data_IF_467432968608
#
_entry.id   IF_467432968608
#
_cell.length_a   1.000
_cell.length_b   1.000
_cell.length_c   1.000
_cell.angle_alpha   90.00
_cell.angle_beta   90.00
_cell.angle_gamma   90.00
#
_symmetry.space_group_name_H-M   'P 1'
#
loop_
_entity.id
_entity.type
_entity.pdbx_description
1 polymer ?
#
# COMPACT_ATOMS: atom_id res chain seq x y z
N UNK A 1 -5.03 -15.59 6.59
CA UNK A 1 -5.53 -13.90 6.75
C UNK A 1 -4.27 -13.27 5.31
N UNK A 2 -4.69 -12.21 5.14
CA UNK A 2 -3.84 -11.24 4.19
C UNK A 2 -3.88 -9.88 4.46
N UNK A 3 -2.57 -9.63 4.33
CA UNK A 3 -2.36 -7.75 4.75
C UNK A 3 -1.36 -7.94 4.01
N UNK A 4 -0.91 -6.46 4.76
CA UNK A 4 0.24 -5.51 4.29
C UNK A 4 1.96 -6.51 4.44
N UNK A 5 2.81 -6.80 3.76
CA UNK A 5 3.86 -7.67 3.56
C UNK A 5 4.67 -8.09 5.20
N UNK A 6 4.89 -7.16 5.13
CA UNK A 6 5.68 -7.02 6.23
C UNK A 6 5.10 -7.36 7.54
N UNK A 7 3.65 -6.66 8.21
CA UNK A 7 2.79 -6.95 9.31
C UNK A 7 2.63 -8.88 9.16
N UNK A 8 2.43 -9.19 7.86
CA UNK A 8 1.64 -10.43 7.62
C UNK A 8 3.15 -11.31 7.94
N UNK A 9 4.54 -11.27 8.26
CA UNK A 9 5.79 -11.71 8.04
C UNK A 9 5.82 -11.82 9.79
N UNK A 10 5.53 -10.59 10.02
CA UNK A 10 5.86 -10.57 11.73
C UNK A 10 4.72 -11.33 12.18
N UNK A 11 3.72 -11.59 12.15
CA UNK A 11 2.91 -12.58 12.79
C UNK A 11 3.05 -14.02 12.59
N UNK A 12 4.26 -14.09 11.50
CA UNK A 12 4.75 -15.46 11.53
C UNK A 12 5.30 -16.13 11.78
N UNK A 13 5.67 -17.05 12.37
CA UNK A 13 6.88 -17.82 12.99
C UNK A 13 7.86 -19.37 12.47
N UNK A 14 6.76 -19.65 10.97
CA UNK A 14 7.09 -20.55 9.86
C UNK A 14 6.42 -20.45 8.86
N UNK A 15 7.27 -20.90 7.82
CA UNK A 15 7.21 -20.56 6.28
C UNK A 15 7.16 -21.72 5.41
N UNK A 16 5.98 -21.76 4.27
CA UNK A 16 5.99 -23.19 3.83
C UNK A 16 6.67 -22.74 2.38
N UNK A 17 7.95 -24.10 1.98
CA UNK A 17 8.51 -23.89 0.98
C UNK A 17 8.14 -25.23 0.17
N UNK A 18 7.77 -25.37 -1.26
CA UNK A 18 7.56 -26.62 -1.63
C UNK A 18 6.46 -27.64 -1.53
N UNK A 19 5.89 -27.23 -0.46
CA UNK A 19 4.96 -28.29 0.74
C UNK A 19 5.79 -28.76 2.25
N UNK A 20 6.85 -28.08 2.59
CA UNK A 20 7.28 -28.49 3.74
C UNK A 20 7.30 -27.13 4.16
N UNK A 21 7.11 -27.30 5.40
CA UNK A 21 7.24 -26.12 7.08
C UNK A 21 8.43 -26.39 7.46
N UNK A 22 8.73 -25.22 7.71
CA UNK A 22 10.08 -24.53 7.84
C UNK A 22 10.09 -23.22 9.27
N UNK A 23 11.33 -23.27 9.76
CA UNK A 23 11.44 -22.21 10.37
C UNK A 23 11.60 -21.24 9.93
N UNK A 24 11.13 -19.94 10.08
CA UNK A 24 11.45 -18.81 9.79
C UNK A 24 12.55 -17.75 10.10
N UNK A 25 13.97 -18.49 9.71
CA UNK A 25 14.90 -17.72 9.60
C UNK A 25 15.51 -16.43 9.07
N UNK A 26 16.73 -15.75 9.64
CA UNK A 26 17.21 -14.60 9.35
C UNK A 26 17.37 -14.73 7.26
N UNK A 27 18.04 -15.53 7.01
CA UNK A 27 17.97 -15.98 5.66
C UNK A 27 16.96 -15.31 4.77
N UNK A 28 15.53 -16.15 4.91
CA UNK A 28 14.56 -16.28 4.73
C UNK A 28 13.99 -14.76 4.72
N UNK A 29 14.18 -13.97 5.80
CA UNK A 29 13.86 -12.44 5.87
C UNK A 29 14.07 -11.42 5.18
N UNK A 30 15.68 -11.84 4.83
CA UNK A 30 16.59 -10.96 3.40
C UNK A 30 15.95 -11.52 2.28
N UNK A 31 15.44 -12.17 1.75
CA UNK A 31 15.24 -12.85 0.31
C UNK A 31 13.67 -12.70 0.48
N UNK A 32 13.08 -12.46 1.41
CA UNK A 32 11.71 -11.99 1.45
C UNK A 32 11.61 -10.18 0.93
N UNK A 33 12.62 -9.48 1.56
CA UNK A 33 12.81 -8.00 1.36
C UNK A 33 13.07 -8.02 0.02
N UNK A 34 14.29 -8.75 -0.45
CA UNK A 34 14.56 -8.30 -1.78
C UNK A 34 13.59 -8.60 -2.90
N UNK A 35 12.80 -9.57 -2.44
CA UNK A 35 11.32 -9.77 -3.61
C UNK A 35 10.05 -9.09 -3.25
N UNK A 36 10.17 -8.59 -2.36
CA UNK A 36 9.21 -7.39 -2.17
C UNK A 36 9.41 -5.69 -2.44
N UNK A 37 10.98 -5.44 -2.18
CA UNK A 37 11.22 -4.39 -2.74
C UNK A 37 11.20 -4.48 -4.51
N UNK A 38 11.46 -5.51 -5.05
CA UNK A 38 11.53 -6.09 -6.34
C UNK A 38 10.11 -5.54 -7.12
N UNK A 39 9.61 -6.18 -6.41
CA UNK A 39 8.04 -6.05 -6.69
C UNK A 39 7.35 -5.01 -6.71
N UNK A 40 7.74 -3.95 -5.31
CA UNK A 40 7.17 -3.13 -4.87
C UNK A 40 7.87 -1.66 -6.00
N UNK A 41 9.15 -2.14 -6.28
CA UNK A 41 9.44 -1.26 -7.42
C UNK A 41 9.29 -1.25 -8.69
N UNK A 42 8.50 -2.25 -9.28
CA UNK A 42 7.89 -1.86 -10.46
C UNK A 42 6.40 -1.40 -10.49
N UNK A 43 5.88 -0.77 -9.05
CA UNK A 43 4.65 -0.46 -9.20
C UNK A 43 4.34 -0.81 -8.68
N UNK A 44 3.69 -2.12 -8.46
CA UNK A 44 3.21 -3.66 -7.98
C UNK A 44 2.67 -3.57 -6.56
N UNK A 45 1.36 -3.24 -6.49
CA UNK A 45 0.78 -3.89 -5.17
C UNK A 45 0.96 -5.12 -4.53
N UNK A 46 1.53 -5.31 -3.28
CA UNK A 46 2.09 -6.37 -2.88
C UNK A 46 1.24 -6.72 -1.81
N UNK A 47 0.64 -7.87 -1.34
CA UNK A 47 -0.21 -8.14 -0.63
C UNK A 47 0.75 -9.72 0.44
N UNK A 48 0.74 -9.77 1.16
CA UNK A 48 1.45 -10.90 2.12
C UNK A 48 -0.08 -11.92 3.10
N UNK A 49 0.27 -13.17 2.03
CA UNK A 49 -0.66 -14.34 2.93
C UNK A 49 0.13 -15.45 3.77
N UNK A 50 -0.67 -15.57 4.73
CA UNK A 50 -0.33 -16.62 5.35
C UNK A 50 -1.59 -17.51 6.25
N UNK A 51 -1.12 -18.78 6.39
CA UNK A 51 -2.36 -19.57 7.47
C UNK A 51 -2.04 -20.18 8.77
N UNK A 52 -2.76 -21.19 9.30
CA UNK A 52 -2.47 -21.31 10.38
C UNK A 52 -3.50 -22.60 10.24
N UNK A 53 -3.18 -23.63 10.50
CA UNK A 53 -4.14 -25.03 10.47
C UNK A 53 -4.67 -25.30 12.06
N UNK A 54 -5.19 -25.08 12.91
CA UNK A 54 -6.13 -25.10 14.02
C UNK A 54 -5.81 -26.42 14.58
N UNK A 55 -5.73 -26.95 15.34
CA UNK A 55 -5.80 -27.79 16.42
C UNK A 55 -7.13 -28.22 16.55
N UNK A 56 -7.33 -29.44 16.26
CA UNK A 56 -9.19 -30.37 15.84
C UNK A 56 -9.33 -29.78 17.90
N UNK A 57 -8.82 -30.30 18.40
CA UNK A 57 -8.45 -31.09 19.94
C UNK A 57 -9.50 -29.76 21.03
N UNK A 58 -8.63 -28.79 20.50
CA UNK A 58 -8.36 -27.16 20.91
C UNK A 58 -9.65 -26.11 19.70
N UNK A 59 -9.94 -26.40 18.84
CA UNK A 59 -11.05 -26.16 18.06
C UNK A 59 -12.15 -26.76 17.47
N UNK A 60 -12.72 -27.44 17.96
CA UNK A 60 -13.67 -28.82 17.65
C UNK A 60 -14.63 -27.93 16.25
N UNK A 61 -14.80 -28.65 15.56
CA UNK A 61 -16.07 -27.80 14.26
C UNK A 61 -17.30 -27.35 14.78
N UNK A 62 -17.60 -27.17 16.06
CA UNK A 62 -18.43 -26.48 16.21
C UNK A 62 -18.33 -25.01 17.72
N UNK A 63 -16.67 -25.26 17.40
CA UNK A 63 -16.14 -23.71 18.36
C UNK A 63 -16.40 -22.80 17.52
N UNK A 64 -17.38 -21.69 18.79
CA UNK A 64 -17.58 -20.34 18.14
C UNK A 64 -16.63 -19.08 18.06
N UNK A 65 -16.56 -18.85 16.95
CA UNK A 65 -15.14 -18.05 16.81
C UNK A 65 -15.96 -16.45 17.12
N UNK A 66 -14.84 -15.73 18.29
CA UNK A 66 -15.02 -14.53 18.67
C UNK A 66 -14.70 -13.47 17.89
N UNK A 67 -14.96 -12.42 17.28
CA UNK A 67 -14.03 -11.15 16.69
C UNK A 67 -14.08 -10.10 17.14
N UNK A 68 -14.48 -10.05 17.94
CA UNK A 68 -14.56 -8.59 18.66
C UNK A 68 -13.62 -9.21 19.90
N UNK A 69 -13.29 -9.99 20.67
CA UNK A 69 -12.50 -10.88 21.36
C UNK A 69 -11.96 -11.96 21.17
N UNK A 70 -10.55 -11.41 20.11
CA UNK A 70 -10.31 -12.82 19.26
C UNK A 70 -9.86 -13.78 20.09
N UNK A 71 -10.47 -15.53 20.32
CA UNK A 71 -10.24 -16.11 20.52
C UNK A 71 -9.90 -17.35 19.84
N UNK A 72 -9.05 -16.79 19.13
CA UNK A 72 -8.34 -17.30 17.97
C UNK A 72 -6.64 -17.24 17.68
N UNK A 73 -5.68 -17.71 17.60
CA UNK A 73 -4.53 -17.52 17.06
C UNK A 73 -4.33 -16.23 16.39
N UNK A 74 -3.39 -14.91 16.46
CA UNK A 74 -3.26 -14.23 15.23
C UNK A 74 -1.82 -14.04 14.79
N UNK A 75 -1.08 -15.03 15.78
CA UNK A 75 0.76 -14.54 15.61
C UNK A 75 1.36 -16.34 15.72
N UNK A 76 2.40 -16.95 15.04
CA UNK A 76 2.88 -17.87 15.14
C UNK A 76 2.60 -19.00 14.04
N UNK A 77 1.67 -18.11 12.98
CA UNK A 77 0.85 -18.37 11.95
C UNK A 77 2.39 -19.26 10.61
N UNK A 78 1.47 -19.93 9.77
CA UNK A 78 2.85 -20.16 8.99
C UNK A 78 2.39 -19.34 7.40
N UNK A 79 3.45 -18.86 7.14
CA UNK A 79 4.18 -17.62 6.11
C UNK A 79 3.67 -18.58 4.72
N UNK A 80 2.51 -18.26 3.98
CA UNK A 80 2.69 -19.10 2.30
C UNK A 80 3.26 -17.79 1.45
N UNK A 81 3.55 -16.68 1.12
CA UNK A 81 3.48 -15.92 0.09
C UNK A 81 3.35 -14.60 -0.34
N UNK A 82 3.68 -13.99 -1.20
CA UNK A 82 3.06 -12.45 -1.33
C UNK A 82 2.45 -12.99 -2.84
N UNK A 83 1.03 -12.20 -3.45
CA UNK A 83 1.06 -12.12 -4.70
C UNK A 83 0.51 -9.95 -5.05
N UNK A 84 1.49 -9.98 -6.40
CA UNK A 84 1.18 -9.14 -6.45
C UNK A 84 0.73 -8.54 -7.75
N UNK A 85 0.00 -7.49 -7.55
CA UNK A 85 -1.32 -7.21 -8.44
C UNK A 85 -0.40 -5.50 -8.97
N UNK A 86 -0.95 -5.44 -10.15
CA UNK A 86 -0.43 -4.07 -10.77
C UNK A 86 -1.74 -3.39 -11.18
N UNK A 87 -1.83 -2.24 -10.62
CA UNK A 87 -2.96 -1.19 -11.19
C UNK A 87 -2.23 -0.13 -11.84
N UNK A 88 -1.97 -0.40 -13.42
CA UNK A 88 -1.34 0.03 -14.02
C UNK A 88 -1.90 1.83 -14.55
N UNK A 89 -1.01 2.42 -14.91
CA UNK A 89 -1.48 4.23 -14.69
C UNK A 89 -2.23 4.40 -15.77
N UNK A 90 -3.62 4.60 -16.04
CA UNK A 90 -4.24 5.24 -17.01
C UNK A 90 -3.87 5.45 -18.38
N UNK A 91 -3.87 4.97 -19.73
CA UNK A 91 -2.97 4.96 -20.36
C UNK A 91 -2.58 7.13 -21.15
N UNK A 92 -3.43 7.99 -20.44
CA UNK A 92 -3.68 9.34 -20.86
C UNK A 92 -3.12 9.97 -19.78
N UNK A 93 -2.63 9.21 -18.21
CA UNK A 93 -2.19 9.46 -17.29
C UNK A 93 -0.57 10.65 -17.34
N UNK A 94 0.35 10.04 -17.74
CA UNK A 94 1.41 10.37 -18.27
C UNK A 94 1.70 11.47 -18.89
N UNK A 95 1.17 11.93 -20.16
CA UNK A 95 0.81 12.92 -20.65
C UNK A 95 0.13 14.02 -19.88
N UNK A 96 -0.85 13.45 -19.61
CA UNK A 96 -1.90 14.82 -18.88
C UNK A 96 -0.70 15.53 -17.66
N UNK A 97 0.10 14.73 -17.49
CA UNK A 97 1.02 15.18 -15.85
C UNK A 97 2.02 16.37 -16.55
N UNK A 98 2.65 15.78 -17.69
CA UNK A 98 3.13 16.52 -18.55
C UNK A 98 2.77 17.67 -18.77
N UNK A 99 1.96 17.33 -19.26
CA UNK A 99 1.17 18.58 -20.03
C UNK A 99 0.95 19.90 -18.58
N UNK A 100 0.33 19.10 -17.59
CA UNK A 100 0.41 20.48 -16.56
C UNK A 100 1.52 20.71 -16.23
N UNK A 101 2.85 19.85 -15.84
CA UNK A 101 3.83 20.22 -15.63
C UNK A 101 4.34 21.81 -16.47
N UNK A 102 4.20 21.66 -18.41
CA UNK A 102 4.77 22.37 -18.98
C UNK A 102 3.88 23.45 -18.70
N UNK A 103 2.60 23.47 -18.22
CA UNK A 103 1.75 24.66 -18.00
C UNK A 103 2.70 25.66 -16.84
N UNK A 104 3.29 25.22 -15.92
CA UNK A 104 3.77 25.26 -14.24
C UNK A 104 2.95 25.10 -13.42
N UNK A 105 1.91 24.10 -13.58
CA UNK A 105 1.36 23.36 -12.38
C UNK A 105 2.34 22.51 -11.53
N UNK A 106 2.04 22.96 -10.47
CA UNK A 106 2.63 21.62 -9.44
C UNK A 106 1.84 20.59 -9.81
N UNK A 107 1.71 19.37 -10.36
CA UNK A 107 1.73 18.36 -9.45
C UNK A 107 2.21 17.71 -8.41
N UNK A 108 1.51 17.14 -7.23
CA UNK A 108 1.85 16.39 -6.68
C UNK A 108 1.31 15.03 -6.10
N UNK A 109 1.64 13.85 -5.69
CA UNK A 109 1.27 12.36 -5.26
C UNK A 109 0.74 12.46 -3.68
N UNK A 110 -0.49 12.48 -3.55
CA UNK A 110 -0.89 11.55 -2.08
C UNK A 110 -1.47 10.29 -2.44
N UNK A 111 -0.88 9.57 -1.60
CA UNK A 111 -1.90 7.60 -1.40
C UNK A 111 -1.87 7.70 -0.34
N UNK A 112 -2.17 6.31 -0.18
CA UNK A 112 -2.43 5.48 0.85
C UNK A 112 -1.48 4.08 0.77
N UNK A 113 -0.82 3.99 -0.29
CA UNK A 113 -0.15 3.14 -0.77
C UNK A 113 1.32 2.85 0.10
N UNK A 114 1.97 1.93 -0.19
CA UNK A 114 3.82 1.86 0.07
C UNK A 114 4.48 3.21 -0.58
N UNK A 115 5.37 3.20 0.10
CA UNK A 115 6.08 4.59 -0.29
C UNK A 115 7.48 4.09 -1.49
N UNK A 116 7.53 2.57 -1.78
CA UNK A 116 8.21 1.42 -2.91
C UNK A 116 7.00 2.10 -4.30
N UNK A 117 5.95 1.34 -3.80
CA UNK A 117 4.70 1.42 -5.01
C UNK A 117 4.56 2.86 -5.91
N UNK A 118 4.15 3.36 -4.42
CA UNK A 118 4.41 4.78 -4.61
C UNK A 118 5.15 5.65 -5.80
N UNK A 119 6.37 5.51 -5.22
CA UNK A 119 7.44 6.23 -5.98
C UNK A 119 7.40 5.91 -7.09
N UNK A 120 7.33 4.34 -7.76
CA UNK A 120 7.79 3.70 -9.12
C UNK A 120 5.95 3.99 -9.75
N UNK A 121 5.27 4.19 -9.10
CA UNK A 121 4.35 4.81 -10.29
C UNK A 121 4.32 6.40 -10.51
N UNK A 122 4.64 7.04 -9.24
CA UNK A 122 4.88 8.71 -9.79
C UNK A 122 5.94 8.57 -10.39
N UNK A 123 7.31 7.61 -10.60
CA UNK A 123 8.08 8.17 -12.18
C UNK A 123 7.54 7.52 -12.97
N UNK A 124 6.60 6.22 -13.62
CA UNK A 124 5.79 6.02 -14.65
C UNK A 124 4.90 7.05 -15.03
N UNK A 125 4.57 8.06 -14.23
CA UNK A 125 3.36 8.96 -14.88
C UNK A 125 4.32 10.48 -14.51
N UNK A 126 5.51 10.52 -14.20
CA UNK A 126 6.15 11.64 -14.49
C UNK A 126 6.54 12.64 -13.32
N UNK A 127 5.22 12.17 -12.23
CA UNK A 127 5.36 13.13 -11.39
C UNK A 127 6.88 13.14 -10.23
N UNK A 128 7.45 11.72 -10.46
CA UNK A 128 8.59 12.01 -9.90
C UNK A 128 10.01 12.63 -11.22
N UNK A 129 10.57 13.46 -11.53
CA UNK A 129 11.33 13.86 -12.53
C UNK A 129 12.47 14.87 -12.09
N UNK A 130 13.44 15.42 -13.26
CA UNK A 130 14.26 15.76 -12.62
C UNK A 130 13.84 17.40 -12.32
N UNK A 131 12.87 18.29 -12.10
CA UNK A 131 12.08 18.88 -11.86
C UNK A 131 11.21 18.83 -10.79
N UNK A 132 10.37 17.94 -10.31
CA UNK A 132 9.25 17.78 -9.76
C UNK A 132 9.40 16.30 -8.62
N UNK A 133 9.30 16.68 -7.32
CA UNK A 133 9.56 15.30 -6.68
C UNK A 133 8.15 15.40 -5.87
N UNK A 134 7.46 15.74 -5.24
CA UNK A 134 7.05 15.45 -4.38
C UNK A 134 5.75 14.29 -4.10
N UNK A 135 6.03 13.08 -3.31
CA UNK A 135 4.74 12.10 -3.10
C UNK A 135 5.01 12.00 -1.83
N UNK A 136 3.65 11.92 -1.19
CA UNK A 136 2.77 11.40 0.08
C UNK A 136 2.43 10.10 0.06
N UNK A 137 2.66 9.54 0.91
CA UNK A 137 2.54 7.35 0.82
C UNK A 137 2.12 7.36 2.16
N UNK A 138 1.23 6.32 2.51
CA UNK A 138 1.12 5.76 3.82
C UNK A 138 0.04 7.08 4.50
N UNK A 139 -0.69 8.25 3.67
CA UNK A 139 -1.46 8.70 4.13
C UNK A 139 -3.18 8.22 4.12
N UNK A 140 -3.57 8.99 5.66
CA UNK A 140 -4.71 8.68 6.09
C UNK A 140 -5.83 10.13 5.32
N UNK A 141 -7.03 9.83 5.15
CA UNK A 141 -8.01 10.67 4.71
C UNK A 141 -7.60 11.96 5.28
N UNK A 142 -7.30 11.99 6.82
CA UNK A 142 -7.29 13.56 7.51
C UNK A 142 -5.96 14.03 7.02
N UNK A 143 -4.72 13.23 6.76
CA UNK A 143 -3.53 13.97 6.42
C UNK A 143 -3.68 14.15 4.74
N UNK A 144 -4.35 13.46 3.95
CA UNK A 144 -5.13 14.05 2.70
C UNK A 144 -5.46 15.97 2.48
N UNK A 145 -6.93 15.58 3.69
CA UNK A 145 -7.11 17.03 3.94
C UNK A 145 -5.97 18.14 4.37
N UNK A 146 -5.08 17.71 5.19
CA UNK A 146 -4.22 18.35 5.89
C UNK A 146 -2.99 18.96 5.08
N UNK A 147 -2.42 18.39 3.74
CA UNK A 147 -1.80 18.39 2.73
C UNK A 147 -2.35 19.36 1.56
N UNK A 148 -3.88 19.18 1.84
CA UNK A 148 -4.33 20.30 0.87
C UNK A 148 -4.32 21.56 1.25
N UNK A 149 -4.73 21.79 2.57
CA UNK A 149 -4.39 22.94 3.52
C UNK A 149 -3.16 23.13 3.31
N UNK A 150 -2.13 23.12 3.79
CA UNK A 150 -0.69 23.37 3.34
C UNK A 150 -0.80 23.81 2.09
N UNK A 151 -1.21 23.37 1.35
CA UNK A 151 -1.16 23.86 -0.14
C UNK A 151 -1.75 25.53 -0.43
N UNK A 152 -2.85 25.39 0.57
CA UNK A 152 -4.37 26.64 0.03
C UNK A 152 -3.08 27.78 1.10
N UNK A 153 -2.69 27.12 2.23
CA UNK A 153 -1.84 28.39 3.19
C UNK A 153 -0.95 29.20 2.34
N UNK A 154 -0.20 28.78 1.37
CA UNK A 154 0.84 29.06 0.91
C UNK A 154 0.13 29.97 -0.51
N UNK A 155 -0.78 30.00 -0.54
CA UNK A 155 -1.51 31.03 -1.37
C UNK A 155 -1.56 30.40 -2.79
N UNK A 156 -1.64 28.84 -2.98
CA UNK A 156 -1.76 28.23 -3.92
C UNK A 156 -3.55 28.23 -4.06
N UNK A 157 -4.28 28.05 -5.91
CA UNK A 157 -5.50 27.30 -5.80
C UNK A 157 -5.19 25.70 -6.22
N UNK A 158 -5.65 25.29 -5.31
CA UNK A 158 -5.36 23.72 -5.47
C UNK A 158 -6.43 22.60 -5.97
N UNK A 159 -6.07 22.27 -6.64
CA UNK A 159 -7.48 21.02 -7.50
C UNK A 159 -6.51 19.55 -6.67
N UNK A 160 -7.85 18.95 -6.59
CA UNK A 160 -7.40 17.82 -6.41
C UNK A 160 -8.54 16.52 -7.06
N UNK A 161 -7.48 15.50 -7.72
CA UNK A 161 -8.17 14.38 -8.77
C UNK A 161 -8.30 13.40 -7.52
N UNK A 162 -9.47 12.94 -7.29
CA UNK A 162 -9.19 11.17 -6.67
C UNK A 162 -10.71 9.96 -6.46
N UNK A 163 -10.63 9.18 -6.64
CA UNK A 163 -11.54 8.06 -6.96
C UNK A 163 -12.44 7.27 -5.82
N UNK A 164 -11.79 7.15 -4.70
CA UNK A 164 -11.96 6.64 -2.90
C UNK A 164 -12.86 7.79 -2.05
N UNK A 165 -13.31 7.17 -1.37
CA UNK A 165 -14.17 7.89 0.00
C UNK A 165 -13.11 8.09 0.78
N UNK A 166 -11.98 7.43 0.69
CA UNK A 166 -10.48 8.47 1.16
C UNK A 166 -9.86 9.84 0.83
N UNK A 167 -10.83 9.87 -0.49
CA UNK A 167 -10.37 11.14 -1.03
C UNK A 167 -11.50 12.67 -0.83
N UNK A 168 -12.71 11.85 -0.57
CA UNK A 168 -13.82 12.99 -0.24
C UNK A 168 -13.64 14.17 0.41
N UNK A 169 -12.60 13.75 2.02
CA UNK A 169 -12.28 15.22 2.65
C UNK A 169 -11.65 15.76 1.81
N UNK A 170 -10.41 16.07 1.19
CA UNK A 170 -9.82 16.53 0.50
C UNK A 170 -10.28 17.26 -0.73
N UNK A 171 -11.17 16.25 -1.28
CA UNK A 171 -11.79 16.81 -2.71
C UNK A 171 -12.74 17.93 -2.21
N UNK A 172 -13.62 17.84 -1.32
CA UNK A 172 -14.65 19.15 -0.68
C UNK A 172 -13.67 19.94 -0.13
N UNK A 173 -12.61 19.84 0.18
CA UNK A 173 -11.72 21.00 0.78
C UNK A 173 -10.83 22.06 -0.28
N UNK A 174 -10.94 20.98 -1.37
CA UNK A 174 -10.05 21.73 -2.32
C UNK A 174 -11.01 22.44 -3.28
N UNK A 175 -10.01 23.46 -4.05
CA UNK A 175 -10.61 24.73 -4.50
C UNK A 175 -11.34 24.09 -5.82
N UNK A 176 -10.72 22.82 -6.27
CA UNK A 176 -11.74 22.49 -7.60
C UNK A 176 -11.64 20.53 -6.68
N UNK A 177 -12.70 19.88 -7.06
CA UNK A 177 -12.39 18.41 -6.88
C UNK A 177 -13.05 17.45 -7.98
N UNK A 178 -12.71 16.75 -8.17
CA UNK A 178 -12.77 16.12 -9.28
C UNK A 178 -12.44 14.37 -9.01
#
# INVERSE_FOLDING_TARGET
>A
MKGAPEKILKACSTILIEGEERGKDKKFEEEFKKAYERLGGFGERVLGFCDLELDPEKFPPNFAFDTEGPNFPLTNLRFLGFMAMIDPPRPGVPQAVQLCQSAGVKVVMVTGDHPITAKAIARQVHIISRKAKIVFSRTSPAQKLQIVEAFQHTNNVVAVTGDGVNDAPALRKADIGT
#
